data_IF_305872476093
#
_entry.id   IF_305872476093
#
_cell.length_a   1.000
_cell.length_b   1.000
_cell.length_c   1.000
_cell.angle_alpha   90.00
_cell.angle_beta   90.00
_cell.angle_gamma   90.00
#
_symmetry.space_group_name_H-M   'P 1'
#
loop_
_entity.id
_entity.type
_entity.pdbx_description
1 polymer ?
#
# COMPACT_ATOMS: atom_id res chain seq x y z
N UNK A 1 -1.33 20.81 -6.89
CA UNK A 1 -0.16 21.99 -7.48
C UNK A 1 -0.45 21.15 -9.23
N UNK A 2 -0.31 20.77 -9.46
CA UNK A 2 -0.44 20.60 -10.90
C UNK A 2 -1.37 21.09 -12.28
N UNK A 3 -3.13 21.42 -11.50
CA UNK A 3 -3.97 21.10 -12.27
C UNK A 3 -4.09 22.63 -12.81
N UNK A 4 -4.48 23.29 -13.76
CA UNK A 4 -5.07 24.46 -14.11
C UNK A 4 -6.22 24.93 -13.57
N UNK A 5 -5.84 26.17 -13.78
CA UNK A 5 -7.32 26.73 -12.70
C UNK A 5 -8.33 26.49 -12.86
N UNK A 6 -8.83 26.46 -14.04
CA UNK A 6 -10.24 25.98 -14.16
C UNK A 6 -10.51 24.43 -13.66
N UNK A 7 -9.53 23.43 -13.98
CA UNK A 7 -9.99 22.41 -13.97
C UNK A 7 -10.06 22.06 -12.44
N UNK A 8 -9.14 23.07 -11.12
CA UNK A 8 -8.88 23.07 -10.14
C UNK A 8 -9.97 23.76 -9.26
N UNK A 9 -11.13 24.42 -10.09
CA UNK A 9 -12.39 25.10 -9.59
C UNK A 9 -13.33 23.91 -9.62
N UNK A 10 -13.11 23.63 -11.25
CA UNK A 10 -14.85 22.34 -11.49
C UNK A 10 -14.69 21.12 -10.46
N UNK A 11 -13.71 20.72 -9.91
CA UNK A 11 -13.25 19.36 -8.89
C UNK A 11 -13.16 19.83 -7.36
N UNK A 12 -13.56 21.88 -7.24
CA UNK A 12 -13.32 22.20 -5.66
C UNK A 12 -14.72 21.38 -5.16
N UNK A 13 -15.69 21.82 -5.67
CA UNK A 13 -16.88 21.04 -4.63
C UNK A 13 -16.81 19.49 -4.44
N UNK A 14 -16.42 18.96 -5.39
CA UNK A 14 -16.00 17.46 -5.32
C UNK A 14 -15.22 16.89 -4.51
N UNK A 15 -14.35 17.41 -3.96
CA UNK A 15 -13.46 17.42 -3.29
C UNK A 15 -13.76 18.03 -1.55
N UNK A 16 -14.13 18.70 -1.98
CA UNK A 16 -15.06 19.19 -0.26
C UNK A 16 -16.08 18.78 0.33
N UNK A 17 -16.56 17.59 -0.13
CA UNK A 17 -17.31 16.77 0.37
C UNK A 17 -16.67 15.98 1.60
N UNK A 18 -17.57 15.67 2.44
CA UNK A 18 -16.80 15.22 4.15
C UNK A 18 -16.64 13.62 3.59
N UNK A 19 -16.81 13.27 2.44
CA UNK A 19 -16.19 11.84 2.00
C UNK A 19 -14.97 11.79 1.36
N UNK A 20 -14.68 13.03 0.75
CA UNK A 20 -13.29 13.11 0.65
C UNK A 20 -12.27 13.25 1.99
N UNK A 21 -13.26 13.73 2.47
CA UNK A 21 -12.50 14.30 4.17
C UNK A 21 -11.68 13.17 4.82
N UNK A 22 -13.16 11.75 4.84
CA UNK A 22 -12.88 10.57 5.55
C UNK A 22 -12.01 9.76 4.65
N UNK A 23 -12.06 9.97 3.04
CA UNK A 23 -11.01 8.74 2.57
C UNK A 23 -9.57 9.29 2.37
N UNK A 24 -9.15 10.77 2.86
CA UNK A 24 -8.20 11.14 3.04
C UNK A 24 -7.45 11.14 4.34
N UNK A 25 -8.36 10.00 5.06
CA UNK A 25 -7.39 9.98 6.35
C UNK A 25 -6.75 8.89 6.51
N UNK A 26 -5.34 8.98 7.11
CA UNK A 26 -4.94 7.56 7.01
C UNK A 26 -4.85 7.01 7.63
N UNK A 27 -5.61 6.75 8.55
CA UNK A 27 -6.47 5.26 9.41
C UNK A 27 -7.33 5.03 8.50
N UNK A 28 -8.47 5.01 8.01
CA UNK A 28 -9.62 4.95 6.74
C UNK A 28 -8.81 4.51 5.32
N UNK A 29 -7.82 5.13 4.78
CA UNK A 29 -6.56 4.49 3.96
C UNK A 29 -6.31 3.61 3.86
N UNK A 30 -5.45 3.15 5.65
CA UNK A 30 -4.51 2.07 5.83
C UNK A 30 -5.56 1.36 5.89
N UNK A 31 -7.24 1.31 5.97
CA UNK A 31 -7.88 0.23 6.31
C UNK A 31 -8.62 -0.47 4.96
N UNK A 32 -9.13 0.53 4.28
CA UNK A 32 -9.08 0.21 2.57
C UNK A 32 -7.89 -0.58 2.07
N UNK A 33 -6.87 -0.12 1.95
CA UNK A 33 -5.40 -0.77 1.53
C UNK A 33 -5.71 -2.32 2.18
N UNK A 34 -5.66 -2.28 3.63
CA UNK A 34 -5.33 -3.61 4.09
C UNK A 34 -6.57 -4.18 3.97
N UNK A 35 -7.71 -3.95 3.74
CA UNK A 35 -8.72 -5.03 3.47
C UNK A 35 -8.69 -5.60 2.24
N UNK A 36 -8.62 -4.75 1.45
CA UNK A 36 -8.27 -4.78 -0.46
C UNK A 36 -7.44 -6.17 -0.51
N UNK A 37 -6.18 -5.84 0.19
CA UNK A 37 -5.03 -6.85 0.24
C UNK A 37 -5.83 -8.19 0.80
N UNK A 38 -5.93 -8.20 1.95
CA UNK A 38 -6.30 -9.44 2.21
C UNK A 38 -7.60 -10.43 1.54
N UNK A 39 -8.39 -9.01 1.13
CA UNK A 39 -9.87 -9.85 0.56
C UNK A 39 -9.63 -10.53 -0.81
N UNK A 40 -8.49 -9.82 -1.52
CA UNK A 40 -8.47 -10.01 -2.76
C UNK A 40 -7.49 -11.47 -3.16
N UNK A 41 -6.31 -11.78 -1.52
CA UNK A 41 -5.81 -12.94 -1.76
C UNK A 41 -6.56 -14.26 -0.83
N UNK A 42 -8.05 -13.83 -0.60
CA UNK A 42 -9.05 -15.36 -0.55
C UNK A 42 -9.22 -16.12 -1.64
N UNK A 43 -8.79 -17.40 -1.40
CA UNK A 43 -9.26 -18.23 -2.52
C UNK A 43 -9.79 -17.68 -3.42
N UNK A 44 -11.09 -18.00 -2.87
CA UNK A 44 -12.80 -18.27 -3.56
C UNK A 44 -12.66 -16.56 -4.23
N UNK A 45 -12.04 -15.45 -4.28
CA UNK A 45 -12.37 -14.07 -4.65
C UNK A 45 -10.48 -14.16 -5.73
N UNK A 46 -9.99 -14.49 -5.71
CA UNK A 46 -8.86 -14.78 -6.61
C UNK A 46 -8.88 -15.86 -7.51
N UNK A 47 -9.63 -16.90 -7.30
CA UNK A 47 -9.69 -17.88 -8.71
C UNK A 47 -11.29 -17.19 -9.06
N UNK A 48 -12.09 -16.75 -8.65
CA UNK A 48 -13.18 -15.66 -9.64
C UNK A 48 -12.29 -14.80 -10.13
N UNK A 49 -10.85 -13.97 -9.97
CA UNK A 49 -10.53 -13.47 -10.84
C UNK A 49 -10.22 -13.22 -11.94
N UNK A 50 -9.67 -15.00 -11.57
CA UNK A 50 -8.77 -15.89 -12.80
C UNK A 50 -10.05 -16.49 -14.12
N UNK A 51 -10.99 -16.45 -13.36
CA UNK A 51 -12.26 -17.24 -13.96
C UNK A 51 -13.03 -15.99 -15.16
N UNK A 52 -12.93 -14.82 -14.44
CA UNK A 52 -13.63 -13.96 -15.02
C UNK A 52 -12.94 -12.42 -15.57
N UNK A 53 -13.21 -11.73 -16.68
CA UNK A 53 -12.25 -10.74 -17.03
C UNK A 53 -12.85 -9.81 -16.26
N UNK A 54 -14.30 -9.49 -15.45
CA UNK A 54 -14.89 -8.33 -15.04
C UNK A 54 -14.46 -8.07 -13.26
N UNK A 55 -14.16 -9.41 -12.69
CA UNK A 55 -13.64 -9.65 -11.11
C UNK A 55 -12.08 -9.21 -11.37
N UNK A 56 -11.21 -9.92 -12.58
CA UNK A 56 -10.02 -9.32 -12.93
C UNK A 56 -9.72 -7.99 -12.72
N UNK A 57 -10.53 -7.06 -13.82
CA UNK A 57 -10.81 -5.75 -13.82
C UNK A 57 -10.65 -4.83 -12.40
N UNK A 58 -12.02 -5.51 -11.92
CA UNK A 58 -12.44 -5.15 -10.60
C UNK A 58 -10.75 -5.15 -9.24
N UNK A 59 -10.23 -6.46 -9.64
CA UNK A 59 -9.14 -6.60 -8.36
C UNK A 59 -8.51 -5.56 -8.95
N UNK A 60 -7.83 -5.27 -9.76
CA UNK A 60 -6.87 -4.40 -10.45
C UNK A 60 -7.49 -3.10 -9.79
N UNK A 61 -8.61 -2.49 -10.43
CA UNK A 61 -9.02 -1.20 -9.88
C UNK A 61 -9.24 -1.02 -8.15
N UNK A 62 -9.47 -1.92 -7.82
CA UNK A 62 -9.45 -2.18 -6.39
C UNK A 62 -7.87 -1.39 -5.94
N UNK A 63 -7.07 -2.40 -6.42
CA UNK A 63 -5.88 -2.30 -5.85
C UNK A 63 -5.03 -0.64 -6.19
N UNK A 64 -5.09 -0.33 -7.31
CA UNK A 64 -4.84 0.65 -7.57
C UNK A 64 -5.22 2.19 -7.22
N UNK A 65 -6.92 1.73 -7.22
CA UNK A 65 -7.55 3.19 -6.07
C UNK A 65 -7.21 3.05 -4.78
N UNK A 66 -7.41 1.73 -3.97
CA UNK A 66 -6.79 2.11 -2.36
C UNK A 66 -5.34 2.36 -2.18
N UNK A 67 -4.30 1.69 -3.32
CA UNK A 67 -2.94 2.35 -3.02
C UNK A 67 -2.81 3.81 -3.06
N UNK A 68 -3.70 4.40 -4.00
CA UNK A 68 -3.61 5.91 -4.38
C UNK A 68 -4.31 6.57 -3.05
N UNK A 69 -5.07 6.39 -2.87
CA UNK A 69 -5.62 6.95 -1.31
C UNK A 69 -4.87 6.66 -0.81
N UNK A 70 -4.18 5.25 -0.46
CA UNK A 70 -3.47 5.31 1.11
C UNK A 70 -1.85 6.34 0.62
N UNK A 71 -1.55 6.46 -0.36
CA UNK A 71 0.05 7.57 -0.61
C UNK A 71 -0.43 8.66 -0.61
N UNK A 72 -1.79 9.07 -0.99
CA UNK A 72 -2.23 10.27 -1.08
C UNK A 72 -2.35 10.60 0.43
N UNK A 73 -2.82 10.07 1.42
CA UNK A 73 -2.56 10.11 2.57
C UNK A 73 -1.93 9.88 3.47
N UNK A 74 -0.69 9.08 3.15
CA UNK A 74 0.41 9.17 4.05
C UNK A 74 1.25 10.30 3.49
N UNK A 75 1.26 11.17 2.11
CA UNK A 75 1.50 12.05 2.34
C UNK A 75 1.46 13.27 2.59
N UNK A 76 2.14 13.80 3.73
CA UNK A 76 1.52 15.12 4.26
C UNK A 76 1.51 16.49 3.74
N UNK A 77 0.08 17.41 4.21
CA UNK A 77 0.46 18.10 2.94
C UNK A 77 1.17 19.32 4.21
N UNK A 78 1.07 19.06 5.60
CA UNK A 78 1.71 19.60 6.68
C UNK A 78 2.49 19.17 7.49
N UNK A 79 3.35 18.81 7.65
CA UNK A 79 4.60 18.04 8.56
C UNK A 79 4.19 18.53 9.81
N UNK A 80 3.44 17.82 10.30
CA UNK A 80 3.52 18.07 12.20
C UNK A 80 4.09 16.77 12.66
N UNK A 81 4.90 16.73 14.40
CA UNK A 81 5.42 15.28 14.38
C UNK A 81 3.98 14.30 14.78
N UNK A 82 2.98 14.96 14.96
CA UNK A 82 2.27 13.97 15.26
C UNK A 82 1.86 13.42 13.98
N UNK A 83 1.24 14.01 13.11
CA UNK A 83 0.91 13.28 11.62
C UNK A 83 1.80 12.79 11.09
N UNK A 84 3.36 12.79 10.96
CA UNK A 84 3.86 11.96 10.75
C UNK A 84 4.14 10.42 11.44
N UNK A 85 3.64 10.73 12.84
CA UNK A 85 3.69 9.63 13.44
C UNK A 85 2.79 8.74 12.88
N UNK A 86 1.68 9.38 13.00
CA UNK A 86 0.72 8.21 12.67
C UNK A 86 0.64 8.15 11.57
N UNK A 87 1.18 8.64 10.32
CA UNK A 87 1.59 7.71 9.23
C UNK A 87 2.76 7.02 8.94
N UNK A 88 3.70 7.19 9.98
CA UNK A 88 4.75 6.41 9.89
C UNK A 88 4.07 4.82 10.64
N UNK A 89 2.97 5.21 11.57
CA UNK A 89 2.20 3.21 12.08
C UNK A 89 1.62 2.59 11.22
N UNK A 90 0.52 4.14 10.36
CA UNK A 90 0.24 3.09 9.22
C UNK A 90 0.49 2.60 8.32
N UNK A 91 2.10 2.90 7.69
CA UNK A 91 2.96 2.57 6.78
C UNK A 91 3.17 0.95 7.46
N UNK A 92 3.49 0.90 8.44
CA UNK A 92 3.78 0.07 9.48
C UNK A 92 3.16 -1.38 9.36
N UNK A 93 1.90 -0.45 9.84
CA UNK A 93 0.80 -1.82 9.81
C UNK A 93 0.12 -1.95 8.31
N UNK A 94 0.29 -1.46 7.31
CA UNK A 94 -0.04 -1.77 6.17
C UNK A 94 1.10 -2.89 5.57
N UNK A 95 2.54 -2.18 6.07
CA UNK A 95 3.49 -3.50 5.63
C UNK A 95 2.95 -4.40 6.46
N UNK A 96 2.89 -4.52 7.68
CA UNK A 96 2.61 -6.03 8.75
C UNK A 96 1.37 -6.80 7.60
N UNK A 97 0.61 -6.52 7.33
CA UNK A 97 -0.71 -6.87 6.45
C UNK A 97 -0.27 -7.75 5.09
N UNK A 98 0.23 -6.89 4.65
CA UNK A 98 1.23 -7.05 3.08
C UNK A 98 2.75 -8.52 3.02
N UNK A 99 3.38 -7.96 4.01
CA UNK A 99 4.11 -8.85 4.68
C UNK A 99 3.95 -9.92 5.01
N UNK A 100 3.03 -9.72 5.94
CA UNK A 100 2.30 -11.34 6.74
C UNK A 100 1.69 -11.78 5.33
N UNK A 101 0.56 -11.65 4.48
CA UNK A 101 0.08 -12.02 3.68
C UNK A 101 1.36 -12.99 2.46
N UNK A 102 2.29 -12.14 2.09
CA UNK A 102 3.32 -12.64 1.30
C UNK A 102 4.23 -13.71 2.25
N UNK A 103 4.69 -13.31 3.21
CA UNK A 103 5.54 -14.53 4.20
C UNK A 103 4.29 -16.08 4.12
N UNK A 104 3.12 -16.04 4.48
CA UNK A 104 2.23 -16.74 4.64
C UNK A 104 2.41 -17.66 2.97
N UNK A 105 2.12 -17.01 1.76
CA UNK A 105 2.42 -17.47 0.51
C UNK A 105 4.03 -18.39 0.51
N UNK A 106 4.72 -17.65 0.89
CA UNK A 106 6.27 -17.75 0.91
C UNK A 106 6.12 -18.97 1.49
N UNK A 107 5.84 -19.46 2.44
CA UNK A 107 6.32 -20.57 3.43
C UNK A 107 5.24 -21.91 3.52
N UNK A 108 4.35 -21.52 2.69
CA UNK A 108 3.82 -22.74 2.18
C UNK A 108 4.00 -23.46 1.15
N UNK A 109 4.03 -24.65 1.05
CA UNK A 109 4.52 -25.51 0.37
C UNK A 109 2.98 -25.79 -0.83
N UNK A 110 1.94 -25.72 -0.51
CA UNK A 110 0.76 -25.75 -1.21
C UNK A 110 -0.11 -24.66 -2.21
N UNK A 111 -0.26 -24.86 -3.21
CA UNK A 111 -0.60 -23.70 -4.21
C UNK A 111 -2.02 -23.78 -3.27
N UNK A 112 -2.15 -22.00 -2.87
CA UNK A 112 -3.46 -21.93 -2.46
C UNK A 112 -4.84 -21.67 -3.17
N UNK A 113 -4.26 -21.74 -4.64
CA UNK A 113 -5.45 -21.17 -5.73
C UNK A 113 -5.85 -22.29 -6.84
N UNK A 114 -6.59 -22.95 -6.85
CA UNK A 114 -7.38 -24.24 -7.85
C UNK A 114 -6.75 -23.71 -9.10
N UNK A 115 -7.33 -22.53 -9.45
CA UNK A 115 -7.46 -22.29 -10.92
C UNK A 115 -6.19 -22.43 -11.52
N UNK A 116 -5.17 -22.02 -10.63
CA UNK A 116 -3.48 -21.24 -10.66
C UNK A 116 -3.00 -22.40 -11.04
N UNK A 117 -3.61 -23.71 -9.65
CA UNK A 117 -2.53 -24.67 -9.79
C UNK A 117 -2.59 -25.65 -11.31
N UNK A 118 -4.31 -25.24 -11.62
CA UNK A 118 -4.25 -26.38 -13.11
C UNK A 118 -3.46 -25.80 -13.93
N UNK A 119 -2.89 -24.91 -14.18
CA UNK A 119 -2.33 -24.12 -15.17
C UNK A 119 -1.09 -24.94 -15.38
N UNK A 120 -0.64 -25.65 -14.40
CA UNK A 120 0.78 -26.33 -14.12
C UNK A 120 1.84 -25.72 -14.20
N UNK A 121 2.95 -26.15 -14.65
CA UNK A 121 3.88 -25.23 -14.81
C UNK A 121 4.13 -24.25 -15.24
N UNK A 122 5.03 -22.72 -14.76
CA UNK A 122 5.02 -21.74 -15.51
C UNK A 122 5.60 -21.75 -16.51
N UNK A 123 5.80 -20.97 -16.84
CA UNK A 123 7.36 -20.22 -18.31
C UNK A 123 8.36 -20.85 -17.92
N UNK A 124 8.52 -20.15 -16.79
CA UNK A 124 9.91 -20.45 -16.33
C UNK A 124 9.68 -21.57 -15.73
N UNK A 125 9.52 -22.65 -15.61
CA UNK A 125 9.70 -24.01 -15.15
C UNK A 125 9.45 -24.29 -13.60
N UNK A 126 8.88 -23.48 -12.80
CA UNK A 126 8.31 -23.54 -11.78
C UNK A 126 7.36 -23.95 -11.71
N UNK A 127 6.97 -24.78 -10.39
CA UNK A 127 5.46 -25.88 -10.33
C UNK A 127 4.44 -24.71 -9.74
N UNK A 128 3.12 -24.74 -9.65
CA UNK A 128 2.38 -23.31 -9.28
C UNK A 128 3.28 -23.01 -7.53
N UNK A 129 3.01 -23.99 -6.64
CA UNK A 129 4.02 -23.61 -4.94
C UNK A 129 4.72 -22.73 -5.23
N UNK A 130 5.99 -23.63 -6.17
CA UNK A 130 7.23 -22.31 -6.05
C UNK A 130 7.05 -20.69 -6.91
N UNK A 131 6.00 -20.33 -7.63
CA UNK A 131 5.74 -19.79 -7.98
C UNK A 131 5.41 -18.86 -7.41
N UNK A 132 4.15 -19.18 -6.69
CA UNK A 132 3.39 -18.51 -5.25
C UNK A 132 4.68 -18.30 -4.03
N UNK A 133 5.45 -19.08 -3.97
CA UNK A 133 6.50 -18.90 -2.97
C UNK A 133 7.41 -17.69 -3.58
N UNK A 134 7.95 -17.68 -4.55
CA UNK A 134 8.46 -16.29 -5.42
C UNK A 134 7.69 -15.48 -5.19
N UNK A 135 6.21 -15.34 -5.87
CA UNK A 135 5.01 -13.93 -5.44
C UNK A 135 5.21 -13.58 -4.18
N UNK A 136 5.00 -14.30 -3.12
CA UNK A 136 5.11 -14.20 -1.44
C UNK A 136 6.09 -13.42 -1.55
N UNK A 137 7.25 -14.29 -1.36
CA UNK A 137 8.86 -13.23 -1.15
C UNK A 137 9.23 -11.72 -1.91
N UNK A 138 8.21 -11.62 -2.75
CA UNK A 138 8.41 -10.30 -4.11
C UNK A 138 7.37 -9.66 -3.02
N UNK A 139 6.05 -10.08 -3.14
CA UNK A 139 5.18 -9.03 -2.12
C UNK A 139 5.90 -8.58 -0.86
N UNK A 140 6.33 -9.34 -0.21
CA UNK A 140 6.82 -9.40 1.51
C UNK A 140 8.51 -8.96 1.73
N UNK A 141 9.35 -8.83 0.61
CA UNK A 141 11.06 -8.21 1.13
C UNK A 141 10.76 -6.82 0.06
N UNK A 142 10.45 -6.77 -1.33
CA UNK A 142 10.11 -5.28 -2.26
C UNK A 142 9.00 -4.46 -1.35
N UNK A 143 8.17 -5.22 -1.25
CA UNK A 143 6.88 -4.89 -0.77
C UNK A 143 7.05 -3.95 0.66
N UNK A 144 7.96 -4.39 2.17
CA UNK A 144 8.12 -3.51 3.05
C UNK A 144 9.10 -2.80 2.77
N UNK A 145 10.45 -2.44 1.81
CA UNK A 145 11.47 -1.69 1.57
C UNK A 145 10.62 -0.60 0.79
N UNK A 146 9.40 -1.08 0.14
CA UNK A 146 8.74 0.45 -0.41
C UNK A 146 8.09 1.11 0.85
N UNK A 147 7.60 0.42 1.83
CA UNK A 147 6.89 1.23 3.00
C UNK A 147 7.69 1.77 3.82
N UNK A 148 8.94 1.07 3.96
CA UNK A 148 10.29 1.37 4.55
C UNK A 148 10.82 2.97 4.50
N UNK A 149 10.93 2.81 2.87
CA UNK A 149 11.50 3.89 2.35
C UNK A 149 10.54 5.15 2.63
N UNK A 150 9.03 4.59 2.58
CA UNK A 150 8.31 5.87 2.98
C UNK A 150 7.98 6.14 3.89
N UNK A 151 8.25 5.33 5.18
CA UNK A 151 8.37 5.93 6.23
C UNK A 151 9.65 6.80 6.85
N UNK A 152 11.25 6.54 5.95
CA UNK A 152 11.99 7.23 6.37
C UNK A 152 11.87 8.61 5.48
N UNK A 153 11.06 8.69 4.65
CA UNK A 153 11.03 10.46 4.27
C UNK A 153 10.30 11.34 5.05
N UNK A 154 9.08 10.17 6.06
CA UNK A 154 8.53 11.17 7.18
C UNK A 154 9.12 11.41 8.45
N UNK A 155 10.22 10.98 8.59
CA UNK A 155 11.07 11.19 9.64
C UNK A 155 11.44 12.67 9.35
N UNK A 156 11.64 14.15 10.29
CA UNK A 156 11.84 14.85 10.17
C UNK A 156 13.07 14.81 10.37
N UNK A 157 14.03 15.59 9.36
CA UNK A 157 15.45 15.82 10.02
C UNK A 157 15.62 16.79 11.32
N UNK A 158 16.78 15.88 11.51
CA UNK A 158 16.91 16.98 13.53
C UNK A 158 17.15 17.95 13.46
N UNK A 159 16.27 19.39 13.75
CA UNK A 159 16.48 20.62 13.93
C UNK A 159 18.24 20.78 14.52
N UNK A 160 19.00 21.13 13.03
CA UNK A 160 20.05 21.67 13.20
C UNK A 160 20.33 22.81 14.71
N UNK A 161 20.97 22.66 16.03
CA UNK A 161 21.26 23.19 16.79
C UNK A 161 21.66 24.52 16.54
N UNK A 162 21.57 25.38 16.96
CA UNK A 162 22.26 26.61 16.32
C UNK A 162 23.96 26.62 17.14
N UNK A 163 24.48 27.23 16.35
CA UNK A 163 26.25 27.43 17.23
C UNK A 163 25.69 27.81 18.42
N UNK A 164 26.72 27.13 19.39
CA UNK A 164 26.60 27.97 20.79
C UNK A 164 27.58 29.39 20.51
N UNK A 165 26.81 30.03 20.43
CA UNK A 165 27.84 31.66 21.05
C UNK A 165 28.17 31.21 22.21
N UNK A 166 30.10 31.24 22.01
CA UNK A 166 30.42 31.04 23.31
C UNK A 166 30.67 32.90 23.62
N UNK A 167 30.08 33.30 24.45
CA UNK A 167 30.08 34.28 25.01
C UNK A 167 31.43 34.33 25.92
N UNK A 168 32.36 34.58 25.57
CA UNK A 168 33.87 34.69 26.40
C UNK A 168 33.86 36.32 27.19
N UNK A 169 33.52 36.22 28.28
CA UNK A 169 33.76 37.39 29.01
C UNK A 169 34.97 37.71 29.05
#
# INVERSE_FOLDING_TARGET
WGLTPPVRQAIAPIVRLGVWRSLGSPLVATVLQGAAMVVWHMPALFDRALRSEGWHVAQHLSFIVTALLFWWAMLPRRQTPGSNFVSAICLFVTSMIGGGVGALMALDASPWYREYAALGMTPFGLSPAEDQQLAGLIMWVPGGLFHLAGALVLVPAAPRQPPKVSTTA
#
